data_IF_877297878350
#
_entry.id   IF_877297878350
#
_cell.length_a   1.000
_cell.length_b   1.000
_cell.length_c   1.000
_cell.angle_alpha   90.00
_cell.angle_beta   90.00
_cell.angle_gamma   90.00
#
_symmetry.space_group_name_H-M   'P 1'
#
loop_
_entity.id
_entity.type
_entity.pdbx_description
1 polymer ?
#
# COMPACT_ATOMS: atom_id res chain seq x y z
N UNK A 1 -12.37 -15.62 1.07
CA UNK A 1 -11.32 -15.17 -0.17
C UNK A 1 -10.59 -13.73 0.08
N UNK A 2 -11.04 -12.71 -0.16
CA UNK A 2 -11.01 -11.24 0.40
C UNK A 2 -10.09 -10.72 1.58
N UNK A 3 -10.25 -11.73 3.14
CA UNK A 3 -9.83 -11.82 4.27
C UNK A 3 -8.68 -12.75 4.37
N UNK A 4 -8.68 -13.98 3.59
CA UNK A 4 -7.46 -14.68 3.69
C UNK A 4 -5.95 -13.66 2.29
N UNK A 5 -6.56 -12.96 1.73
CA UNK A 5 -5.82 -12.07 1.45
C UNK A 5 -4.95 -11.62 1.99
N UNK A 6 -5.93 -10.65 2.56
CA UNK A 6 -5.22 -9.23 3.36
C UNK A 6 -4.36 -9.75 4.76
N UNK A 7 -4.88 -11.17 5.18
CA UNK A 7 -4.29 -11.72 6.07
C UNK A 7 -2.80 -12.17 5.54
N UNK A 8 -2.78 -12.28 4.45
CA UNK A 8 -1.54 -12.96 3.84
C UNK A 8 -0.54 -11.83 3.35
N UNK A 9 -1.44 -10.43 2.57
CA UNK A 9 -0.56 -9.17 2.81
C UNK A 9 0.26 -8.84 3.92
N UNK A 10 0.06 -9.39 5.10
CA UNK A 10 0.31 -9.08 6.25
C UNK A 10 1.32 -10.02 6.76
N UNK A 11 1.10 -11.01 6.70
CA UNK A 11 2.55 -12.22 6.57
C UNK A 11 3.66 -11.76 5.52
N UNK A 12 3.24 -11.39 4.30
CA UNK A 12 4.36 -11.40 3.92
C UNK A 12 5.24 -9.74 4.25
N UNK A 13 4.41 -9.36 5.09
CA UNK A 13 5.30 -7.94 5.28
C UNK A 13 6.60 -8.49 5.97
N UNK A 14 6.83 -9.54 6.42
CA UNK A 14 7.86 -9.98 7.23
C UNK A 14 9.00 -10.37 6.39
N UNK A 15 8.50 -9.58 4.89
CA UNK A 15 9.45 -10.00 4.14
C UNK A 15 10.27 -8.49 3.96
N UNK A 16 9.17 -7.97 4.50
CA UNK A 16 10.08 -6.43 4.86
C UNK A 16 10.27 -6.03 5.97
N UNK A 17 11.10 -6.30 6.64
CA UNK A 17 11.62 -6.27 7.87
C UNK A 17 11.72 -4.78 8.01
N UNK A 18 11.26 -3.86 8.68
CA UNK A 18 11.16 -2.78 8.61
C UNK A 18 12.91 -2.38 10.11
N UNK A 19 13.54 -1.62 9.36
CA UNK A 19 14.45 -1.56 10.25
C UNK A 19 14.16 -1.19 11.06
N UNK A 20 14.55 -1.23 12.66
CA UNK A 20 14.57 -0.89 14.17
C UNK A 20 13.73 0.65 14.11
N UNK A 21 14.16 1.14 13.11
CA UNK A 21 13.43 2.65 13.08
C UNK A 21 11.91 3.25 13.76
N UNK A 22 11.31 1.67 13.32
CA UNK A 22 9.72 2.22 13.09
C UNK A 22 9.02 1.11 13.99
N UNK A 23 9.15 1.17 15.23
CA UNK A 23 8.24 0.32 16.36
C UNK A 23 7.21 -0.17 16.09
N UNK A 24 6.67 0.94 15.42
CA UNK A 24 5.12 0.90 15.25
C UNK A 24 4.43 0.04 14.30
N UNK A 25 5.26 -0.47 13.64
CA UNK A 25 4.94 -1.33 12.17
C UNK A 25 4.39 -2.97 12.83
N UNK A 26 5.31 -3.47 13.89
CA UNK A 26 5.05 -4.46 14.55
C UNK A 26 3.80 -4.37 15.54
N UNK A 27 2.95 -3.21 15.60
CA UNK A 27 1.63 -2.99 16.82
C UNK A 27 0.53 -2.97 15.82
N UNK A 28 0.82 -3.16 13.99
CA UNK A 28 -0.26 -2.52 13.48
C UNK A 28 -1.31 -4.02 12.89
N UNK A 29 -2.42 -3.69 13.73
CA UNK A 29 -3.25 -4.54 13.07
C UNK A 29 -4.10 -4.46 11.92
N UNK A 30 -4.27 -5.60 11.38
CA UNK A 30 -5.18 -5.54 9.89
C UNK A 30 -6.77 -6.08 10.05
N UNK A 31 -7.51 -5.23 10.04
CA UNK A 31 -9.12 -5.70 10.26
C UNK A 31 -9.33 -5.32 8.53
N UNK A 32 -9.79 -6.32 7.87
CA UNK A 32 -11.11 -6.55 6.75
C UNK A 32 -12.21 -6.18 7.31
N UNK A 33 -12.99 -5.58 6.61
CA UNK A 33 -14.36 -5.13 6.60
C UNK A 33 -15.04 -5.51 5.23
N UNK A 34 -15.51 -6.28 4.99
CA UNK A 34 -16.69 -6.94 4.31
C UNK A 34 -17.62 -5.90 3.24
N UNK A 35 -18.17 -5.07 3.88
CA UNK A 35 -18.95 -3.99 3.65
C UNK A 35 -20.16 -4.29 3.96
N UNK A 36 -20.50 -5.24 4.91
CA UNK A 36 -22.02 -5.28 5.11
C UNK A 36 -21.23 -6.14 6.47
N UNK A 37 -22.29 -6.17 7.28
CA UNK A 37 -22.61 -7.11 8.30
C UNK A 37 -22.32 -8.88 8.30
N UNK A 38 -21.40 -9.61 8.74
CA UNK A 38 -20.72 -10.81 9.00
C UNK A 38 -21.96 -11.92 8.83
N UNK A 39 -22.61 -11.34 9.69
CA UNK A 39 -23.52 -12.27 10.11
C UNK A 39 -24.82 -12.51 9.64
N UNK A 40 -24.62 -11.56 8.13
CA UNK A 40 -26.36 -11.21 7.24
C UNK A 40 -25.62 -12.13 5.99
N UNK A 41 -26.86 -12.10 5.70
CA UNK A 41 -26.59 -12.70 3.83
C UNK A 41 -26.95 -11.21 3.40
N UNK A 42 -25.93 -11.14 2.15
CA UNK A 42 -25.89 -10.13 1.24
C UNK A 42 -27.15 -9.86 0.98
N UNK A 43 -27.63 -10.80 0.21
CA UNK A 43 -29.37 -10.62 -0.71
C UNK A 43 -29.92 -10.63 0.00
N UNK A 44 -30.24 -11.26 1.51
CA UNK A 44 -31.56 -10.48 2.65
C UNK A 44 -31.41 -9.22 2.97
N UNK A 45 -29.94 -8.12 3.13
CA UNK A 45 -29.52 -7.56 3.53
C UNK A 45 -30.34 -6.24 2.27
N UNK A 46 -29.29 -6.59 0.96
CA UNK A 46 -29.94 -5.76 0.29
C UNK A 46 -31.56 -5.44 0.13
N UNK A 47 -31.91 -6.36 -0.18
CA UNK A 47 -33.32 -6.10 -0.08
C UNK A 47 -34.37 -5.85 1.36
N UNK A 48 -34.03 -5.90 2.52
CA UNK A 48 -33.74 -4.99 3.59
C UNK A 48 -34.00 -3.86 3.03
N UNK A 49 -32.58 -3.35 2.73
CA UNK A 49 -32.33 -1.99 2.33
C UNK A 49 -33.09 -1.09 0.80
N UNK A 50 -33.58 -2.06 0.45
CA UNK A 50 -33.98 -1.37 -0.98
C UNK A 50 -34.35 0.00 -0.90
N UNK A 51 -35.70 0.33 -0.11
CA UNK A 51 -36.12 1.57 0.14
C UNK A 51 -35.06 2.70 0.04
N UNK A 52 -33.97 2.44 1.18
CA UNK A 52 -33.25 3.16 1.49
C UNK A 52 -32.61 3.71 0.38
N UNK A 53 -32.25 2.94 -0.36
CA UNK A 53 -30.67 2.33 -1.39
C UNK A 53 -31.85 3.43 -2.28
N UNK A 54 -32.75 3.09 -2.79
CA UNK A 54 -33.86 3.99 -3.94
C UNK A 54 -33.18 5.52 -3.75
N UNK A 55 -33.66 5.83 -2.30
CA UNK A 55 -34.17 6.72 -1.66
C UNK A 55 -32.79 7.79 -2.29
N UNK A 56 -31.33 7.47 -1.59
CA UNK A 56 -29.94 7.45 -1.77
C UNK A 56 -29.33 7.50 -3.32
N UNK A 57 -30.34 6.91 -3.95
CA UNK A 57 -29.58 6.56 -5.39
C UNK A 57 -27.96 5.60 -5.15
N UNK A 58 -28.29 5.12 -4.22
CA UNK A 58 -26.68 4.49 -4.01
C UNK A 58 -27.16 3.51 -3.34
N UNK A 59 -26.28 2.29 -3.20
CA UNK A 59 -26.20 0.60 -2.63
C UNK A 59 -25.69 1.02 -1.06
N UNK A 60 -26.07 1.46 -0.58
CA UNK A 60 -25.40 1.36 1.60
C UNK A 60 -24.58 0.71 1.87
N UNK A 61 -25.05 -0.82 1.42
CA UNK A 61 -24.09 -2.05 1.92
C UNK A 61 -23.59 -3.00 0.70
N UNK A 62 -22.51 -3.42 0.65
CA UNK A 62 -21.98 -4.22 -0.42
C UNK A 62 -20.65 -4.37 -0.59
N UNK A 63 -19.95 -5.27 -1.28
CA UNK A 63 -18.96 -5.58 -1.88
C UNK A 63 -18.04 -4.21 -2.26
N UNK A 64 -18.33 -3.49 -2.89
CA UNK A 64 -18.40 -1.93 -2.66
C UNK A 64 -17.82 -0.97 -1.72
N UNK A 65 -18.21 -1.21 -0.59
CA UNK A 65 -17.82 -0.41 0.83
C UNK A 65 -16.84 -1.72 1.33
N UNK A 66 -16.42 -2.45 1.01
CA UNK A 66 -15.19 -3.10 1.77
C UNK A 66 -14.04 -2.25 2.09
N UNK A 67 -13.41 -2.43 3.22
CA UNK A 67 -12.21 -1.84 3.58
C UNK A 67 -11.75 -2.50 4.22
N UNK A 68 -9.89 -1.66 4.21
CA UNK A 68 -8.99 -2.18 5.11
C UNK A 68 -8.41 -1.46 6.10
N UNK A 69 -9.06 -1.41 7.64
CA UNK A 69 -8.39 -0.54 8.61
C UNK A 69 -7.03 -1.22 9.33
N UNK A 70 -6.40 -0.31 9.17
CA UNK A 70 -5.10 -0.07 10.26
C UNK A 70 -5.39 0.49 11.77
N UNK A 71 -5.61 -0.35 12.66
CA UNK A 71 -5.55 -0.14 14.00
C UNK A 71 -3.96 -0.15 14.57
N UNK A 72 -3.60 1.22 15.34
CA UNK A 72 -2.72 0.61 16.68
C UNK A 72 -3.22 0.48 17.78
N UNK A 73 -3.26 -0.06 18.71
CA UNK A 73 -4.33 -0.43 19.93
C UNK A 73 -5.54 -0.26 19.85
N UNK A 74 -6.33 -0.52 18.41
CA UNK A 74 -8.04 -0.06 18.62
C UNK A 74 -7.73 1.10 18.12
N UNK A 75 -7.15 1.86 17.68
CA UNK A 75 -7.15 3.67 16.97
C UNK A 75 -6.68 3.30 15.72
N UNK A 76 -7.34 3.99 15.20
CA UNK A 76 -7.44 4.25 13.59
C UNK A 76 -6.05 4.72 13.44
N UNK A 77 -4.76 4.25 12.60
CA UNK A 77 -3.85 4.38 12.50
C UNK A 77 -3.20 5.84 11.85
N UNK A 78 -4.18 6.19 11.02
CA UNK A 78 -4.18 7.57 10.66
C UNK A 78 -3.88 9.09 11.74
N UNK A 79 -4.75 8.28 13.14
CA UNK A 79 -4.56 9.13 14.07
C UNK A 79 -3.26 9.46 14.57
N UNK A 80 -2.66 8.07 14.90
CA UNK A 80 -1.80 7.88 15.80
C UNK A 80 -0.60 8.53 14.73
N UNK A 81 -0.41 7.94 13.12
CA UNK A 81 0.94 8.37 12.57
C UNK A 81 0.69 9.76 12.15
N UNK A 82 2.32 10.44 12.21
CA UNK A 82 2.90 11.17 11.60
C UNK A 82 2.35 11.41 10.10
N UNK A 83 2.22 12.11 9.29
CA UNK A 83 2.18 11.93 7.30
C UNK A 83 3.08 11.29 6.82
N UNK A 84 4.52 11.28 7.48
CA UNK A 84 5.29 10.62 6.40
C UNK A 84 5.28 9.18 7.12
N UNK A 85 5.01 9.27 8.02
CA UNK A 85 5.12 8.12 8.63
C UNK A 85 3.47 6.76 8.13
N UNK A 86 2.32 7.50 7.59
CA UNK A 86 1.38 7.37 6.91
C UNK A 86 1.83 6.89 5.34
N UNK A 87 2.66 7.61 4.84
CA UNK A 87 3.14 7.76 3.26
C UNK A 87 4.02 6.59 3.02
N UNK A 88 4.88 6.28 4.23
CA UNK A 88 5.71 5.46 4.53
C UNK A 88 4.88 4.10 4.37
N UNK A 89 4.15 3.86 4.95
CA UNK A 89 3.47 2.65 5.66
C UNK A 89 2.39 2.43 4.09
N UNK A 90 1.83 3.42 3.18
CA UNK A 90 1.16 3.30 2.46
C UNK A 90 2.12 2.59 1.36
N UNK A 91 3.37 3.36 1.03
CA UNK A 91 4.34 2.40 0.06
C UNK A 91 4.17 1.10 0.80
N UNK A 92 4.84 0.70 1.41
CA UNK A 92 5.22 -0.47 1.99
C UNK A 92 4.09 -1.71 1.43
N UNK A 93 2.86 -1.14 2.21
CA UNK A 93 1.48 -1.59 1.68
C UNK A 93 1.33 -2.00 0.10
N UNK A 94 1.55 -0.88 0.07
CA UNK A 94 1.51 -1.38 -1.85
C UNK A 94 2.71 -2.35 -2.49
N UNK A 95 4.26 -2.08 -1.47
CA UNK A 95 4.99 -3.14 -2.20
C UNK A 95 4.91 -4.88 -1.34
N UNK A 96 4.22 -4.91 -0.42
CA UNK A 96 3.70 -6.33 -0.34
C UNK A 96 2.76 -6.51 -1.05
N UNK A 97 1.48 -5.76 -1.55
CA UNK A 97 0.85 -6.32 -2.51
C UNK A 97 1.30 -6.70 -3.76
N UNK A 98 2.36 -5.90 -4.37
CA UNK A 98 3.31 -6.67 -5.42
C UNK A 98 3.94 -7.40 -4.78
N UNK A 99 4.52 -8.27 -3.82
CA UNK A 99 5.34 -9.20 -4.10
C UNK A 99 3.94 -10.58 -3.37
N UNK A 100 2.98 -9.81 -2.89
CA UNK A 100 2.08 -10.85 -3.38
C UNK A 100 1.82 -11.95 -4.39
N UNK A 101 1.44 -10.36 -5.35
CA UNK A 101 0.74 -10.86 -6.69
C UNK A 101 2.28 -11.63 -7.37
N UNK A 102 3.45 -11.41 -7.07
CA UNK A 102 4.30 -12.28 -7.77
C UNK A 102 4.36 -13.39 -7.30
N UNK A 103 4.36 -13.45 -6.03
CA UNK A 103 4.88 -14.63 -5.21
C UNK A 103 3.13 -15.79 -5.60
N UNK A 104 2.52 -15.18 -5.39
CA UNK A 104 1.24 -16.26 -5.19
C UNK A 104 0.22 -16.35 -6.82
N UNK A 105 0.45 -15.24 -7.41
CA UNK A 105 -0.66 -15.70 -8.61
C UNK A 105 0.56 -15.11 -10.10
N UNK A 106 1.91 -15.53 -9.30
CA UNK A 106 2.91 -15.26 -10.78
C UNK A 106 2.68 -13.86 -11.49
N UNK A 107 2.45 -12.79 -11.11
CA UNK A 107 2.22 -12.09 -12.13
C UNK A 107 3.26 -10.77 -12.05
N UNK A 108 4.12 -10.56 -12.58
CA UNK A 108 5.35 -9.65 -12.74
C UNK A 108 4.76 -8.00 -13.17
N UNK A 109 4.34 -7.72 -11.95
CA UNK A 109 4.18 -6.16 -12.10
C UNK A 109 5.04 -4.81 -12.41
N UNK A 110 4.74 -4.19 -13.33
CA UNK A 110 5.82 -3.25 -13.35
C UNK A 110 5.62 -2.10 -11.77
N UNK A 111 6.63 -1.90 -10.56
CA UNK A 111 6.29 -0.80 -10.26
C UNK A 111 6.43 0.76 -10.81
N UNK A 112 5.43 1.61 -10.79
CA UNK A 112 5.69 3.07 -11.19
C UNK A 112 5.61 3.70 -9.91
N UNK A 113 6.46 4.87 -9.60
CA UNK A 113 6.77 5.35 -8.49
C UNK A 113 6.94 6.85 -8.96
N UNK A 114 5.90 8.03 -8.67
CA UNK A 114 5.79 9.32 -9.31
C UNK A 114 6.21 10.48 -8.06
N UNK A 115 7.02 10.93 -8.45
CA UNK A 115 7.64 12.20 -7.46
C UNK A 115 7.57 11.51 -5.96
N UNK A 116 8.24 10.52 -5.90
CA UNK A 116 8.31 9.89 -3.96
C UNK A 116 9.13 11.25 -3.55
N UNK A 117 10.18 12.04 -3.66
CA UNK A 117 10.79 13.10 -3.20
C UNK A 117 10.19 14.13 -2.66
N UNK A 118 9.17 14.44 -3.24
CA UNK A 118 8.14 15.56 -3.01
C UNK A 118 7.84 15.26 -1.49
N UNK A 119 6.99 13.89 -1.40
CA UNK A 119 6.62 13.13 -0.41
C UNK A 119 6.88 12.73 0.99
N UNK A 120 8.82 12.71 0.71
CA UNK A 120 8.88 12.16 1.84
C UNK A 120 10.53 12.64 2.48
N UNK A 121 10.31 12.63 3.54
CA UNK A 121 11.38 13.55 4.28
C UNK A 121 12.94 12.44 3.96
N UNK A 122 14.40 12.61 3.99
CA UNK A 122 15.04 11.73 3.77
C UNK A 122 15.57 10.78 4.91
N UNK A 123 14.66 10.29 5.80
CA UNK A 123 14.44 9.39 6.84
C UNK A 123 13.69 8.49 6.47
N UNK A 124 12.54 8.98 5.77
CA UNK A 124 12.08 8.06 5.43
C UNK A 124 12.43 7.49 3.90
N UNK A 125 12.63 8.89 3.39
CA UNK A 125 12.94 8.34 2.16
C UNK A 125 14.65 7.38 2.17
N UNK A 126 15.56 7.63 2.94
CA UNK A 126 16.58 6.56 2.46
C UNK A 126 15.80 5.03 3.13
N UNK A 127 14.89 4.60 3.77
CA UNK A 127 14.39 3.68 4.34
C UNK A 127 13.73 3.06 2.90
N UNK A 128 12.76 4.15 2.29
CA UNK A 128 12.33 3.46 0.87
C UNK A 128 13.10 2.76 0.08
N UNK A 129 14.69 3.56 0.04
CA UNK A 129 16.09 3.03 -1.07
C UNK A 129 16.30 1.88 -0.53
N UNK A 130 16.27 1.66 0.69
CA UNK A 130 17.25 0.31 1.50
C UNK A 130 15.92 -0.75 0.76
N UNK A 131 14.56 -0.54 1.34
CA UNK A 131 13.42 -1.54 1.20
C UNK A 131 13.79 -1.71 -0.63
N UNK A 132 14.07 -0.79 -1.42
CA UNK A 132 13.54 -1.27 -2.64
C UNK A 132 14.79 -2.17 -3.10
N UNK A 133 16.15 -2.60 -2.45
CA UNK A 133 17.12 -3.45 -2.59
C UNK A 133 16.93 -4.99 -2.74
N UNK A 134 15.43 -4.76 -1.50
CA UNK A 134 14.70 -6.27 -1.40
C UNK A 134 14.08 -7.21 -2.41
N UNK A 135 13.26 -6.11 -3.49
CA UNK A 135 12.70 -6.02 -4.25
C UNK A 135 13.58 -6.12 -5.99
N UNK A 136 12.80 -7.46 -6.51
CA UNK A 136 13.77 -7.69 -7.46
C UNK A 136 12.09 -7.58 -8.72
N UNK A 137 12.15 -6.80 -9.13
CA UNK A 137 11.21 -6.03 -10.34
C UNK A 137 11.51 -5.24 -10.87
N UNK A 138 10.89 -5.20 -12.32
CA UNK A 138 10.93 -3.67 -12.65
C UNK A 138 10.18 -2.91 -12.04
N UNK A 139 10.98 -1.46 -11.91
CA UNK A 139 10.59 -0.05 -11.56
C UNK A 139 10.48 0.97 -12.61
N UNK A 140 9.83 1.80 -12.55
CA UNK A 140 9.88 2.92 -12.54
C UNK A 140 9.79 3.77 -12.23
N UNK A 141 10.74 5.30 -12.05
CA UNK A 141 10.56 6.56 -11.13
C UNK A 141 10.56 7.64 -12.10
N UNK A 142 10.25 8.41 -11.29
CA UNK A 142 9.95 10.01 -11.83
C UNK A 142 10.46 10.97 -11.06
N UNK A 143 11.59 11.85 -10.99
CA UNK A 143 12.00 12.98 -10.41
C UNK A 143 12.07 13.61 -11.11
N UNK A 144 12.33 14.87 -10.12
CA UNK A 144 12.86 16.50 -10.66
C UNK A 144 14.32 16.56 -9.92
N UNK A 145 15.17 15.91 -8.99
CA UNK A 145 16.25 16.22 -8.34
C UNK A 145 16.97 15.36 -8.83
N UNK A 146 18.17 15.85 -9.65
CA UNK A 146 19.14 15.09 -9.14
C UNK A 146 19.86 14.25 -8.75
N UNK A 147 19.75 15.22 -7.28
CA UNK A 147 20.65 14.09 -5.90
C UNK A 147 19.80 13.10 -5.61
N UNK A 148 18.68 13.00 -5.96
CA UNK A 148 17.66 12.12 -5.71
C UNK A 148 17.75 10.45 -6.57
N UNK A 149 17.58 11.34 -7.76
CA UNK A 149 18.36 10.25 -9.30
C UNK A 149 19.33 8.99 -8.41
N UNK A 150 20.64 9.85 -8.13
CA UNK A 150 22.00 9.48 -7.73
C UNK A 150 21.98 8.35 -6.84
N UNK A 151 21.00 8.87 -5.51
CA UNK A 151 20.85 7.80 -4.37
C UNK A 151 20.01 6.44 -4.92
N UNK A 152 18.96 6.60 -5.62
CA UNK A 152 18.49 5.63 -6.13
C UNK A 152 19.51 4.42 -6.70
N UNK A 153 20.00 5.53 -8.11
CA UNK A 153 20.93 4.72 -8.95
C UNK A 153 22.04 3.97 -8.38
N UNK A 154 22.47 4.77 -7.13
CA UNK A 154 23.36 4.07 -6.36
C UNK A 154 22.94 2.57 -6.00
N UNK A 155 21.75 2.74 -5.27
CA UNK A 155 21.29 1.20 -4.33
C UNK A 155 20.72 0.39 -5.19
N UNK A 156 20.94 0.63 -6.86
CA UNK A 156 20.13 -0.40 -8.00
C UNK A 156 21.68 -0.91 -8.73
N UNK A 157 20.93 -2.23 -9.04
CA UNK A 157 22.61 -2.97 -9.92
C UNK A 157 22.43 -2.60 -11.26
N UNK A 158 21.37 -2.11 -11.78
CA UNK A 158 20.83 -2.59 -13.44
C UNK A 158 19.72 -1.13 -13.32
N UNK A 159 20.19 -0.40 -13.97
CA UNK A 159 19.42 1.14 -14.42
C UNK A 159 19.23 2.00 -15.70
N UNK A 160 18.39 2.37 -16.41
CA UNK A 160 18.73 3.24 -17.36
C UNK A 160 17.86 4.58 -16.88
N UNK A 161 18.85 5.69 -17.08
CA UNK A 161 18.31 7.34 -17.38
C UNK A 161 17.66 7.84 -18.21
N UNK A 162 16.92 8.94 -18.26
CA UNK A 162 16.07 9.30 -19.21
C UNK A 162 16.11 10.95 -19.29
N UNK A 163 16.28 11.37 -19.58
CA UNK A 163 15.89 13.17 -19.21
C UNK A 163 14.65 13.21 -20.18
N UNK A 164 13.46 14.14 -19.74
CA UNK A 164 12.14 14.21 -20.83
C UNK A 164 12.45 15.10 -21.91
N UNK A 165 13.59 16.22 -21.58
CA UNK A 165 13.78 17.68 -22.33
C UNK A 165 14.71 16.39 -23.69
N UNK A 166 15.17 15.34 -23.75
CA UNK A 166 15.81 14.74 -24.65
C UNK A 166 14.54 13.51 -25.29
N UNK A 167 13.81 13.60 -25.36
CA UNK A 167 12.71 12.57 -25.74
C UNK A 167 11.70 13.59 -26.59
N UNK A 168 11.74 14.88 -26.78
CA UNK A 168 11.11 15.85 -27.73
C UNK A 168 11.62 15.66 -28.94
#
# INVERSE_FOLDING_TARGET
MLVSWARRCVXETDLIQPSSVFDFFNLIEINFFQGWDENKNLNDLLQENQDIDLKRKSTTQGPHKSDIKFLINNIDARQILSRGEQKFFSILWSLAQHEVLKKQYKINATLIVDDIKSELDDRVFNLFVETLKHIKTQAIFSCIDDCFSSKIIASLNEFKKFHVEQLG
#
